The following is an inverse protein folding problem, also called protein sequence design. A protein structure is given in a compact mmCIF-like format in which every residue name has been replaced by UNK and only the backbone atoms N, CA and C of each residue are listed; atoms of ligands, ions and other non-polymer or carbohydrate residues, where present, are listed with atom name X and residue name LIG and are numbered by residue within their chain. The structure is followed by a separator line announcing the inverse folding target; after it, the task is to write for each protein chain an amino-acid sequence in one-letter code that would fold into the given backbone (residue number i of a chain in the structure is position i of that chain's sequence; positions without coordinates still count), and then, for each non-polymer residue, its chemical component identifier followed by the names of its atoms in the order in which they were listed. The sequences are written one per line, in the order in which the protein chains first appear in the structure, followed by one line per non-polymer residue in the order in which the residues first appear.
data_IF_344642024146
#
_entry.id   IF_344642024146
#
_cell.length_a   1.000
_cell.length_b   1.000
_cell.length_c   1.000
_cell.angle_alpha   90.00
_cell.angle_beta   90.00
_cell.angle_gamma   90.00
#
_symmetry.space_group_name_H-M   'P 1'
#
loop_
_entity.id
_entity.type
_entity.pdbx_description
1 polymer ?
#
# COMPACT_ATOMS: atom_id res chain seq x y z
N UNK A 1 -9.94 19.01 12.60
CA UNK A 1 -9.14 19.58 13.10
C UNK A 1 -8.48 21.16 12.80
N UNK A 2 -9.02 22.38 12.97
CA UNK A 2 -7.90 23.34 12.59
C UNK A 2 -7.07 23.20 13.40
N UNK A 3 -5.38 23.08 12.84
CA UNK A 3 -4.35 23.68 13.77
C UNK A 3 -4.41 25.36 13.92
N UNK A 4 -4.05 25.49 14.68
CA UNK A 4 -4.09 27.01 14.74
C UNK A 4 -2.43 27.40 14.27
N UNK A 5 -2.71 28.45 13.89
CA UNK A 5 -1.35 29.08 12.63
C UNK A 5 0.07 28.78 13.51
N UNK A 6 -0.44 28.86 14.82
CA UNK A 6 1.09 29.21 15.54
C UNK A 6 1.89 28.26 15.47
N UNK A 7 1.38 26.82 15.85
CA UNK A 7 1.31 25.72 16.88
C UNK A 7 1.97 24.50 16.35
N UNK A 8 1.92 24.68 14.68
CA UNK A 8 2.11 23.35 14.10
C UNK A 8 3.84 22.90 14.16
N UNK A 9 4.42 23.79 14.98
CA UNK A 9 6.25 23.04 15.21
C UNK A 9 5.84 22.43 16.79
N UNK A 10 4.81 22.62 17.55
CA UNK A 10 4.94 21.82 18.75
C UNK A 10 4.62 20.28 18.88
N UNK A 11 3.84 19.68 17.53
CA UNK A 11 2.94 18.54 17.53
C UNK A 11 4.30 17.52 17.78
N UNK A 12 4.02 16.78 18.74
CA UNK A 12 4.87 15.41 19.44
C UNK A 12 5.22 14.57 18.06
N UNK A 13 6.67 14.82 18.04
CA UNK A 13 7.05 13.49 16.78
C UNK A 13 7.63 13.92 15.70
N UNK A 14 8.25 15.03 15.81
CA UNK A 14 9.17 15.82 14.85
C UNK A 14 10.53 15.47 15.45
N UNK A 15 11.28 14.62 14.99
CA UNK A 15 12.64 14.55 15.41
C UNK A 15 13.82 15.38 15.10
N UNK A 16 13.03 16.49 14.32
CA UNK A 16 13.99 18.02 14.24
C UNK A 16 14.97 18.68 15.38
N UNK A 17 13.76 18.66 15.98
CA UNK A 17 13.87 19.20 17.54
C UNK A 17 15.13 19.03 18.34
N UNK A 18 15.39 17.56 17.90
CA UNK A 18 16.80 17.44 18.80
C UNK A 18 17.94 17.75 17.82
N UNK A 19 18.57 17.94 16.65
CA UNK A 19 19.03 18.25 15.86
C UNK A 19 19.10 19.90 16.29
N UNK A 20 17.85 20.50 16.07
CA UNK A 20 17.92 21.80 16.45
C UNK A 20 18.93 22.41 18.04
N UNK A 21 18.10 21.52 18.69
CA UNK A 21 18.58 21.46 19.97
C UNK A 21 20.57 21.67 20.41
N UNK A 22 20.91 20.95 19.27
CA UNK A 22 22.20 20.50 18.70
C UNK A 22 23.07 21.13 17.96
N UNK A 23 22.70 22.24 17.13
CA UNK A 23 22.95 23.50 16.54
C UNK A 23 23.16 24.24 17.50
N UNK A 24 21.91 24.64 18.70
CA UNK A 24 22.07 25.61 19.08
C UNK A 24 23.28 25.53 20.45
N UNK A 25 23.58 24.35 21.27
CA UNK A 25 24.44 24.10 21.98
C UNK A 25 25.89 24.28 21.48
N UNK A 26 25.86 23.54 19.98
CA UNK A 26 26.96 24.19 19.37
C UNK A 26 27.56 25.39 18.92
N UNK A 27 26.23 26.38 18.44
CA UNK A 27 26.45 28.16 18.52
C UNK A 27 26.75 28.62 19.71
N UNK A 28 26.65 27.87 21.32
CA UNK A 28 26.69 28.43 22.39
C UNK A 28 28.37 27.92 22.82
N UNK A 29 28.56 26.80 22.09
CA UNK A 29 30.47 26.32 22.87
C UNK A 29 30.69 27.43 21.79
N UNK A 30 30.72 27.18 21.05
CA UNK A 30 31.54 28.07 19.51
C UNK A 30 31.36 30.01 20.16
N UNK A 31 30.60 30.70 21.12
CA UNK A 31 30.67 31.58 21.18
C UNK A 31 31.39 31.87 22.57
N UNK A 32 31.28 30.58 23.67
CA UNK A 32 31.88 30.83 24.27
C UNK A 32 33.52 30.58 24.67
N UNK A 33 33.56 29.53 23.22
CA UNK A 33 35.22 29.39 23.06
C UNK A 33 35.99 30.75 22.28
N UNK A 34 34.95 31.23 21.28
CA UNK A 34 35.34 33.01 20.96
C UNK A 34 35.77 33.87 22.11
N UNK A 35 34.92 33.67 23.16
CA UNK A 35 34.94 34.51 24.46
C UNK A 35 36.01 34.18 25.36
N UNK A 36 36.35 33.04 25.38
CA UNK A 36 37.59 33.02 25.89
C UNK A 36 39.26 32.92 25.10
N UNK A 37 39.33 32.97 24.16
CA UNK A 37 40.07 33.28 23.04
C UNK A 37 40.34 34.93 22.79
N UNK A 38 39.13 35.44 23.29
CA UNK A 38 39.34 37.20 23.42
C UNK A 38 39.57 37.76 25.02
N UNK A 39 39.99 36.85 25.63
CA UNK A 39 40.16 37.33 27.22
C UNK A 39 38.83 37.62 27.55
N UNK A 40 38.12 37.11 27.67
CA UNK A 40 36.53 37.59 27.97
C UNK A 40 36.57 39.52 27.49
N UNK A 41 37.48 40.06 27.32
CA UNK A 41 37.42 41.55 26.88
C UNK A 41 36.18 41.85 26.11
N UNK A 42 35.56 41.24 25.13
CA UNK A 42 34.20 41.64 24.79
C UNK A 42 32.83 41.93 25.52
N UNK A 43 33.06 41.29 26.51
CA UNK A 43 31.81 40.59 28.19
C UNK A 43 32.38 42.11 28.55
N UNK A 44 33.26 42.83 28.97
CA UNK A 44 33.61 43.83 29.97
C UNK A 44 33.06 45.00 29.11
N UNK A 45 33.10 45.31 27.97
CA UNK A 45 32.84 46.56 27.07
C UNK A 45 31.53 46.37 27.32
N UNK A 46 30.45 45.40 26.94
CA UNK A 46 29.12 45.28 26.62
C UNK A 46 28.49 45.57 27.76
N UNK A 47 29.26 45.06 28.99
CA UNK A 47 28.50 44.95 30.69
C UNK A 47 28.58 46.68 30.96
N UNK A 48 29.89 47.39 30.35
CA UNK A 48 30.38 48.80 30.73
C UNK A 48 29.44 49.71 30.37
N UNK A 49 28.55 49.33 28.67
CA UNK A 49 27.68 49.84 28.10
C UNK A 49 26.90 49.42 28.51
N UNK A 50 26.24 48.48 29.24
CA UNK A 50 24.73 48.24 29.63
C UNK A 50 24.64 49.21 30.82
N UNK A 51 25.74 48.74 31.88
CA UNK A 51 25.79 50.02 33.17
C UNK A 51 25.32 51.22 32.72
N UNK A 52 25.98 52.01 31.86
CA UNK A 52 25.68 53.14 31.54
C UNK A 52 24.31 53.52 31.23
N UNK A 53 23.58 52.38 30.70
CA UNK A 53 22.64 52.61 30.14
C UNK A 53 21.68 52.37 31.31
N UNK A 54 21.92 51.44 32.20
CA UNK A 54 21.01 50.75 33.40
C UNK A 54 20.91 51.62 34.17
N UNK A 55 22.27 52.85 34.47
CA UNK A 55 21.87 54.05 35.27
C UNK A 55 20.81 54.53 35.11
N UNK A 56 19.74 54.82 33.81
CA UNK A 56 19.10 56.01 33.58
C UNK A 56 17.42 55.25 33.58
N UNK A 57 17.46 53.90 33.66
CA UNK A 57 16.46 53.03 32.96
C UNK A 57 16.49 51.55 33.99
N UNK A 58 15.33 51.34 34.88
CA UNK A 58 15.20 49.85 35.50
C UNK A 58 16.07 48.97 34.82
N UNK A 59 16.87 48.56 35.76
CA UNK A 59 17.75 47.02 35.23
C UNK A 59 17.04 45.94 34.45
N UNK A 60 15.61 46.07 35.23
CA UNK A 60 14.80 44.83 34.70
C UNK A 60 13.55 45.04 33.85
N UNK A 61 13.58 46.18 33.56
CA UNK A 61 13.12 46.66 32.02
C UNK A 61 13.60 46.75 31.44
N UNK A 62 15.05 47.00 31.20
CA UNK A 62 15.99 47.12 30.29
C UNK A 62 16.30 45.95 29.94
N UNK A 63 16.59 44.48 30.63
CA UNK A 63 16.46 43.33 30.37
C UNK A 63 15.29 42.42 29.76
N UNK A 64 14.05 43.19 30.57
CA UNK A 64 12.89 42.58 29.82
C UNK A 64 13.08 42.84 28.08
N UNK A 65 13.16 44.15 28.13
CA UNK A 65 13.31 44.38 26.64
C UNK A 65 14.39 43.88 26.00
N UNK A 66 15.55 43.68 26.24
CA UNK A 66 16.78 43.28 25.43
C UNK A 66 15.98 41.68 25.02
N UNK A 67 15.42 41.01 25.89
CA UNK A 67 15.08 39.30 25.73
C UNK A 67 13.86 39.72 25.07
N UNK A 68 13.08 40.53 25.00
CA UNK A 68 11.69 40.64 23.95
C UNK A 68 12.01 41.05 22.88
N UNK A 69 13.25 42.05 21.99
CA UNK A 69 13.56 42.45 20.57
C UNK A 69 14.93 41.92 20.17
N UNK A 70 15.49 40.36 21.02
CA UNK A 70 16.38 39.53 20.97
C UNK A 70 15.61 38.09 20.81
N UNK A 71 14.47 37.84 21.08
CA UNK A 71 13.49 36.93 20.98
C UNK A 71 12.64 37.14 19.33
N UNK A 72 12.32 38.62 19.41
CA UNK A 72 11.65 38.79 18.10
C UNK A 72 12.53 38.83 16.89
N UNK A 73 13.47 39.31 16.90
CA UNK A 73 14.67 38.95 15.63
C UNK A 73 14.90 37.55 15.72
N UNK A 74 14.95 36.86 16.25
CA UNK A 74 15.57 35.16 16.38
C UNK A 74 13.92 35.01 15.33
N UNK A 75 13.14 34.65 16.05
CA UNK A 75 11.82 34.25 15.70
C UNK A 75 11.60 34.71 13.75
N UNK A 76 11.62 36.24 13.55
CA UNK A 76 11.97 36.39 12.73
C UNK A 76 12.79 35.97 11.43
N UNK A 77 14.21 35.82 11.73
CA UNK A 77 15.30 35.33 11.33
C UNK A 77 15.03 34.02 10.82
N UNK A 78 14.37 32.92 12.05
CA UNK A 78 13.93 31.62 12.01
C UNK A 78 12.98 31.47 10.80
N UNK A 79 12.14 32.15 11.12
CA UNK A 79 10.42 32.45 9.74
C UNK A 79 11.11 32.24 8.54
N UNK A 80 11.85 33.71 8.39
CA UNK A 80 12.27 33.95 7.19
C UNK A 80 13.52 32.58 6.59
N UNK A 81 14.31 31.86 7.45
CA UNK A 81 15.41 30.85 6.91
C UNK A 81 14.50 29.53 6.75
N UNK A 82 13.47 29.30 7.16
CA UNK A 82 12.59 27.82 6.85
C UNK A 82 12.17 28.68 5.87
N UNK A 83 11.04 29.94 5.34
CA UNK A 83 10.80 29.78 3.90
C UNK A 83 11.72 30.43 2.85
N UNK A 84 12.72 30.79 3.04
CA UNK A 84 13.88 30.55 2.19
C UNK A 84 13.98 28.91 1.93
N UNK A 85 14.62 28.61 2.87
CA UNK A 85 15.05 27.09 2.95
C UNK A 85 14.27 26.37 1.79
N UNK A 86 12.64 26.36 2.00
CA UNK A 86 11.62 24.92 1.27
C UNK A 86 11.36 26.00 0.09
N UNK A 87 11.93 27.17 -0.33
CA UNK A 87 11.53 27.65 -1.76
C UNK A 87 9.84 28.83 -1.95
N UNK A 88 9.37 28.58 -0.47
CA UNK A 88 8.11 29.20 -0.39
C UNK A 88 8.07 30.22 -0.53
N UNK A 89 7.23 31.10 -1.04
CA UNK A 89 6.93 32.63 -1.08
C UNK A 89 5.50 33.10 -0.95
N UNK A 90 4.83 31.81 -0.64
CA UNK A 90 3.48 32.05 0.03
C UNK A 90 2.69 31.15 0.96
N UNK A 91 1.89 31.93 2.33
CA UNK A 91 1.57 31.12 3.24
C UNK A 91 0.70 29.90 2.60
N UNK A 92 -0.24 29.62 1.90
CA UNK A 92 -0.76 28.68 1.04
C UNK A 92 -0.45 27.66 0.86
N UNK A 93 1.10 27.54 0.43
CA UNK A 93 1.82 26.61 -0.03
C UNK A 93 2.62 25.89 1.15
N UNK A 94 3.20 26.63 2.27
CA UNK A 94 3.77 26.04 3.68
C UNK A 94 2.50 25.07 3.95
N UNK A 95 1.28 25.63 4.25
CA UNK A 95 0.18 24.74 5.00
C UNK A 95 -0.08 23.51 4.13
N UNK A 96 -0.28 23.47 2.94
CA UNK A 96 -0.14 22.57 2.32
C UNK A 96 1.32 21.34 2.18
N UNK A 97 2.69 21.56 2.41
CA UNK A 97 3.56 20.95 3.00
C UNK A 97 3.65 20.29 4.06
N UNK A 98 2.96 21.22 4.65
CA UNK A 98 3.17 20.48 6.56
C UNK A 98 2.25 19.93 6.59
N UNK A 99 0.90 20.06 5.93
CA UNK A 99 -0.29 18.77 5.68
C UNK A 99 0.70 17.70 4.70
N UNK A 100 0.93 17.75 3.83
CA UNK A 100 1.57 16.13 3.24
C UNK A 100 2.86 15.97 3.94
N UNK A 101 3.55 16.63 4.90
CA UNK A 101 4.37 15.89 5.81
C UNK A 101 4.06 15.25 6.33
N UNK A 102 3.00 15.26 7.01
CA UNK A 102 2.32 15.12 8.21
C UNK A 102 1.70 13.63 7.60
N UNK A 103 0.79 14.10 6.56
CA UNK A 103 0.07 13.07 5.66
C UNK A 103 0.90 11.74 5.18
N UNK A 104 2.73 12.05 5.02
CA UNK A 104 3.43 11.43 4.80
C UNK A 104 3.85 10.35 5.48
N UNK A 105 3.99 11.01 6.94
CA UNK A 105 4.44 10.41 8.16
C UNK A 105 3.46 9.78 8.80
N UNK A 106 2.08 9.62 8.86
CA UNK A 106 1.04 9.38 9.13
C UNK A 106 1.08 7.72 8.59
N UNK A 107 0.90 7.97 6.98
CA UNK A 107 1.32 7.01 6.25
C UNK A 107 2.42 6.14 6.09
N UNK A 108 3.29 6.33 6.51
CA UNK A 108 4.44 5.51 7.20
C UNK A 108 4.34 5.10 8.51
N UNK A 109 3.61 5.27 9.22
CA UNK A 109 3.30 4.15 10.61
C UNK A 109 2.29 3.77 10.65
N UNK A 110 1.60 3.38 9.44
CA UNK A 110 0.30 2.89 9.14
C UNK A 110 0.77 1.48 9.00
N UNK A 111 -0.15 0.23 8.87
CA UNK A 111 0.18 -1.17 8.83
C UNK A 111 0.76 -2.03 7.78
N UNK A 112 1.79 -2.64 7.98
CA UNK A 112 2.58 -3.82 6.95
C UNK A 112 1.30 -4.23 6.43
N UNK A 113 1.11 -3.91 5.13
CA UNK A 113 0.11 -4.83 4.12
C UNK A 113 1.25 -5.49 2.98
N UNK A 114 0.71 -6.78 3.59
CA UNK A 114 0.72 -7.60 1.79
C UNK A 114 -0.15 -8.16 1.21
N UNK A 115 -0.30 -7.46 0.13
CA UNK A 115 -1.64 -8.21 -1.04
C UNK A 115 -1.36 -8.86 -2.16
N UNK A 116 -1.80 -9.97 -2.11
CA UNK A 116 -1.38 -10.74 -2.66
C UNK A 116 -2.99 -11.34 -4.08
N UNK A 117 -2.39 -11.31 -5.17
CA UNK A 117 -3.34 -11.18 -6.52
C UNK A 117 -2.55 -11.26 -7.83
N UNK A 118 -3.36 -10.78 -8.81
CA UNK A 118 -2.65 -10.05 -10.21
C UNK A 118 -4.32 -9.35 -10.75
N UNK A 119 -3.93 -8.86 -12.20
CA UNK A 119 -4.77 -8.12 -12.66
C UNK A 119 -5.27 -6.90 -12.85
N UNK A 120 -5.93 -6.41 -13.16
CA UNK A 120 -6.97 -5.34 -12.32
C UNK A 120 -7.51 -5.29 -11.06
N UNK A 121 -7.47 -6.30 -10.50
CA UNK A 121 -8.57 -6.64 -9.09
C UNK A 121 -7.42 -5.73 -8.32
N UNK A 122 -6.14 -6.66 -8.16
CA UNK A 122 -5.12 -6.06 -7.25
C UNK A 122 -4.87 -4.72 -7.36
N UNK A 123 -4.74 -4.05 -8.48
CA UNK A 123 -4.60 -2.67 -8.83
C UNK A 123 -5.71 -1.74 -8.20
N UNK A 124 -6.87 -1.93 -8.61
CA UNK A 124 -8.09 -1.29 -7.80
C UNK A 124 -7.83 -1.36 -6.26
N UNK A 125 -7.78 -2.67 -5.45
CA UNK A 125 -7.38 -2.38 -4.23
C UNK A 125 -5.62 -1.59 -3.98
N UNK A 126 -4.60 -1.96 -4.31
CA UNK A 126 -3.87 -0.60 -4.45
C UNK A 126 -4.19 0.64 -3.91
N UNK A 127 -5.09 1.27 -5.14
CA UNK A 127 -5.09 2.31 -5.39
C UNK A 127 -6.02 3.15 -3.94
N UNK A 128 -6.90 2.12 -3.37
CA UNK A 128 -7.72 2.30 -2.04
C UNK A 128 -6.66 2.19 -1.20
N UNK A 129 -5.87 1.10 -1.26
CA UNK A 129 -4.97 1.07 0.26
C UNK A 129 -3.57 1.78 0.22
N UNK A 130 -3.12 2.64 -0.83
CA UNK A 130 -2.08 3.73 -0.62
C UNK A 130 -2.10 5.18 0.15
N UNK A 131 -3.77 5.35 0.18
CA UNK A 131 -4.09 6.11 1.24
C UNK A 131 -4.08 5.66 2.79
N UNK A 132 -4.11 4.80 3.11
CA UNK A 132 -4.03 3.95 4.32
C UNK A 132 -2.76 3.83 5.23
N UNK A 133 -1.88 3.20 4.13
CA UNK A 133 -0.17 3.19 5.08
C UNK A 133 0.72 3.48 3.19
N UNK A 134 1.90 3.93 3.62
CA UNK A 134 2.87 3.48 2.36
C UNK A 134 3.67 2.05 2.62
N UNK A 135 3.33 1.31 3.93
CA UNK A 135 4.04 -0.05 4.08
C UNK A 135 3.05 -1.23 3.40
N UNK A 136 3.43 -0.66 2.05
CA UNK A 136 2.38 -2.06 1.23
C UNK A 136 3.25 -2.78 0.28
N UNK A 137 2.99 -4.13 0.16
CA UNK A 137 3.63 -5.10 -0.52
C UNK A 137 2.90 -5.76 -1.59
N UNK A 138 2.88 -5.61 -2.37
CA UNK A 138 2.05 -6.14 -3.68
C UNK A 138 2.58 -6.92 -4.20
N UNK A 139 2.26 -8.69 -4.09
CA UNK A 139 2.44 -9.81 -4.48
C UNK A 139 1.63 -10.44 -5.59
N UNK A 140 2.49 -10.07 -6.91
CA UNK A 140 1.47 -10.45 -8.09
C UNK A 140 2.40 -11.73 -9.15
N UNK A 141 1.19 -12.21 -9.32
CA UNK A 141 1.82 -13.79 -10.52
C UNK A 141 2.32 -13.00 -11.34
N UNK A 142 2.82 -14.46 -11.94
CA UNK A 142 3.80 -13.94 -13.14
C UNK A 142 3.26 -14.82 -14.21
N UNK A 143 2.19 -15.67 -14.01
CA UNK A 143 1.07 -16.56 -15.28
C UNK A 143 0.87 -16.07 -16.21
N UNK A 144 0.40 -14.80 -16.38
CA UNK A 144 0.06 -13.99 -17.96
C UNK A 144 0.72 -14.61 -18.76
N UNK A 145 -0.02 -14.99 -20.09
CA UNK A 145 0.34 -15.63 -21.20
C UNK A 145 -0.25 -15.11 -22.13
N UNK A 146 -1.29 -14.01 -22.02
CA UNK A 146 -1.99 -13.24 -22.77
C UNK A 146 -1.23 -11.83 -23.45
N UNK A 147 -1.90 -11.46 -24.71
CA UNK A 147 -1.74 -10.31 -25.47
C UNK A 147 -0.60 -9.87 -25.48
N UNK A 148 -0.18 -8.55 -25.06
CA UNK A 148 1.46 -8.01 -25.17
C UNK A 148 2.16 -8.53 -23.92
N UNK A 149 1.53 -9.09 -22.77
CA UNK A 149 2.70 -9.87 -22.27
C UNK A 149 3.28 -10.91 -22.89
N UNK A 150 2.32 -12.08 -22.61
CA UNK A 150 2.40 -13.20 -22.99
C UNK A 150 3.58 -13.32 -24.65
N UNK A 151 3.21 -12.34 -25.67
CA UNK A 151 4.18 -11.84 -26.75
C UNK A 151 5.49 -11.50 -26.03
N UNK A 152 5.66 -10.49 -25.16
CA UNK A 152 6.98 -10.30 -24.81
C UNK A 152 7.63 -11.11 -24.18
N UNK A 153 7.40 -12.12 -23.39
CA UNK A 153 7.51 -13.33 -22.51
C UNK A 153 7.78 -14.09 -23.26
N UNK A 154 7.22 -14.70 -24.66
CA UNK A 154 7.62 -15.34 -25.90
C UNK A 154 8.82 -15.35 -26.60
N UNK A 155 9.10 -13.78 -26.96
CA UNK A 155 10.26 -13.19 -27.62
C UNK A 155 11.45 -13.10 -27.03
N UNK A 156 11.60 -12.61 -25.78
CA UNK A 156 12.46 -11.94 -25.27
C UNK A 156 12.74 -12.28 -23.36
N UNK A 157 11.76 -13.72 -23.31
CA UNK A 157 12.49 -14.92 -22.05
C UNK A 157 12.33 -14.04 -20.86
N UNK A 158 11.14 -12.94 -20.85
CA UNK A 158 11.16 -12.57 -19.40
C UNK A 158 10.10 -12.83 -18.81
N UNK A 159 9.98 -12.31 -17.55
CA UNK A 159 8.37 -12.64 -16.57
C UNK A 159 7.45 -11.80 -17.53
N UNK A 160 5.94 -11.34 -17.70
CA UNK A 160 5.28 -11.27 -17.97
C UNK A 160 4.99 -9.59 -17.43
N UNK A 161 4.98 -7.99 -17.79
CA UNK A 161 5.14 -7.20 -17.25
C UNK A 161 3.85 -6.79 -16.77
N UNK A 162 2.81 -7.47 -17.41
CA UNK A 162 1.43 -6.83 -17.48
C UNK A 162 0.47 -6.30 -16.03
N UNK A 163 0.70 -7.40 -15.14
CA UNK A 163 -0.05 -7.13 -14.26
C UNK A 163 0.81 -6.29 -13.22
N UNK A 164 2.52 -6.39 -13.30
CA UNK A 164 3.65 -6.00 -12.32
C UNK A 164 2.87 -4.19 -12.83
N UNK A 165 3.00 -4.03 -14.04
CA UNK A 165 2.59 -2.42 -14.55
C UNK A 165 1.34 -2.19 -13.84
N UNK A 166 0.27 -2.90 -14.07
CA UNK A 166 -0.65 -2.30 -13.65
C UNK A 166 -0.61 -1.81 -11.84
N UNK A 167 -0.14 -2.96 -10.85
CA UNK A 167 0.28 -3.03 -9.97
C UNK A 167 1.37 -1.25 -9.68
N UNK A 168 2.22 -1.65 -10.59
CA UNK A 168 3.20 0.29 -10.70
C UNK A 168 1.82 1.57 -10.51
N UNK A 169 1.31 0.97 -11.66
CA UNK A 169 0.51 2.60 -11.83
C UNK A 169 -0.63 2.62 -10.62
N UNK A 170 -1.07 1.92 -10.35
CA UNK A 170 -2.15 2.01 -8.85
C UNK A 170 -1.33 2.53 -7.99
N UNK A 171 -0.12 2.11 -7.67
CA UNK A 171 0.79 3.02 -6.37
C UNK A 171 1.38 4.00 -6.70
N UNK A 172 1.31 4.44 -8.09
CA UNK A 172 1.76 5.76 -8.55
C UNK A 172 1.07 6.91 -8.00
N UNK A 173 1.84 8.50 -7.35
CA UNK A 173 1.49 9.40 -6.47
C UNK A 173 0.42 10.47 -7.51
N UNK A 174 1.18 10.42 -8.90
CA UNK A 174 0.23 10.86 -9.62
C UNK A 174 -0.28 9.78 -10.76
N UNK A 175 -1.76 9.06 -10.25
CA UNK A 175 -2.23 8.10 -10.67
C UNK A 175 -2.54 8.36 -11.99
N UNK A 176 -3.52 9.50 -12.28
CA UNK A 176 -3.91 9.98 -13.54
C UNK A 176 -3.32 9.91 -14.86
N UNK A 177 -1.80 10.53 -14.65
CA UNK A 177 -1.06 10.66 -15.74
C UNK A 177 -0.33 9.23 -16.20
N UNK A 178 0.22 8.73 -14.83
CA UNK A 178 0.84 7.19 -15.45
C UNK A 178 0.05 6.36 -15.33
N UNK A 179 -1.14 6.06 -14.92
CA UNK A 179 -2.21 5.62 -15.81
C UNK A 179 -2.16 5.32 -17.34
N UNK A 180 -2.43 6.71 -17.73
CA UNK A 180 -2.82 7.10 -18.77
C UNK A 180 -1.64 6.69 -19.59
N UNK A 181 -0.58 7.02 -19.56
CA UNK A 181 0.46 6.28 -20.29
C UNK A 181 1.36 5.07 -20.08
N UNK A 182 0.90 4.43 -18.71
CA UNK A 182 0.85 3.06 -18.76
C UNK A 182 -0.05 2.15 -19.92
N UNK A 183 -1.11 2.26 -19.77
CA UNK A 183 -1.82 1.75 -20.32
C UNK A 183 -2.17 2.32 -21.71
N UNK A 184 -1.48 3.53 -22.10
CA UNK A 184 -1.13 3.31 -23.99
C UNK A 184 -1.06 2.59 -24.53
N UNK A 185 -2.12 2.11 -25.44
CA UNK A 185 -1.61 0.79 -26.52
C UNK A 185 -1.34 1.36 -27.59
N UNK A 186 -0.17 0.81 -28.93
CA UNK A 186 -0.37 1.51 -29.71
C UNK A 186 -0.92 0.71 -30.88
N UNK A 187 -1.59 1.50 -31.62
CA UNK A 187 -2.53 1.40 -32.53
C UNK A 187 -2.20 0.68 -33.88
N UNK A 188 -0.51 1.11 -34.37
CA UNK A 188 0.16 0.81 -35.22
C UNK A 188 1.53 1.09 -35.08
N UNK A 189 2.50 0.74 -36.10
CA UNK A 189 3.81 0.26 -36.17
C UNK A 189 3.97 -0.95 -36.11
N UNK A 190 4.88 -1.49 -37.49
CA UNK A 190 5.33 -2.31 -37.36
C UNK A 190 6.25 -3.03 -35.61
N UNK A 191 6.07 -3.91 -35.19
CA UNK A 191 6.47 -4.43 -33.83
C UNK A 191 6.40 -3.75 -32.58
N UNK A 192 5.35 -2.87 -32.68
CA UNK A 192 4.67 -1.93 -31.84
C UNK A 192 2.79 -2.02 -31.33
N UNK A 193 2.39 -2.77 -32.81
CA UNK A 193 1.10 -2.50 -32.30
C UNK A 193 0.45 -3.71 -31.66
N UNK A 194 -0.19 -3.27 -30.81
CA UNK A 194 -0.69 -4.25 -29.50
C UNK A 194 -0.07 -4.04 -28.12
N UNK A 195 1.19 -3.53 -28.06
CA UNK A 195 2.27 -3.17 -27.01
C UNK A 195 1.24 -2.04 -26.40
N UNK A 196 1.56 -2.29 -25.30
CA UNK A 196 1.65 -1.05 -23.97
C UNK A 196 2.73 -0.52 -23.80
N UNK A 197 2.94 0.88 -23.85
CA UNK A 197 3.80 1.67 -23.24
C UNK A 197 4.31 0.97 -21.72
N UNK A 198 3.59 1.02 -21.16
CA UNK A 198 4.09 -0.06 -19.78
C UNK A 198 5.05 -0.82 -19.94
N UNK A 199 4.13 -1.64 -20.54
CA UNK A 199 5.50 -3.34 -20.65
C UNK A 199 6.35 -3.35 -21.53
N UNK A 200 6.54 -2.26 -22.52
CA UNK A 200 7.35 -2.03 -23.17
C UNK A 200 8.62 -0.88 -22.39
N UNK A 201 8.08 -0.37 -21.20
CA UNK A 201 9.25 0.33 -20.72
C UNK A 201 9.94 -0.82 -19.27
N UNK A 202 8.97 -1.39 -18.88
CA UNK A 202 9.46 -2.36 -18.07
C UNK A 202 10.30 -3.32 -18.58
N UNK A 203 9.59 -4.10 -19.95
CA UNK A 203 10.76 -4.82 -20.73
C UNK A 203 12.52 -4.13 -21.07
N UNK A 204 12.51 -2.59 -21.35
CA UNK A 204 13.60 -1.85 -21.67
C UNK A 204 14.36 -1.90 -20.18
N UNK A 205 13.40 -1.50 -18.87
CA UNK A 205 14.20 -1.53 -18.02
C UNK A 205 14.95 -2.78 -17.55
N UNK A 206 14.14 -4.20 -17.40
CA UNK A 206 14.85 -5.53 -17.48
C UNK A 206 15.74 -5.88 -18.75
N UNK A 207 16.20 -5.25 -19.51
CA UNK A 207 17.00 -5.63 -20.47
C UNK A 207 18.41 -4.49 -19.68
N UNK A 208 18.15 -3.63 -19.47
CA UNK A 208 19.16 -2.04 -18.64
C UNK A 208 19.75 -2.85 -17.44
N UNK A 209 19.00 -3.39 -16.80
CA UNK A 209 19.36 -4.21 -15.50
C UNK A 209 19.81 -5.42 -14.89
N UNK A 210 19.07 -6.22 -15.90
CA UNK A 210 19.94 -7.15 -15.90
C UNK A 210 18.60 -8.12 -15.39
N UNK A 211 17.40 -8.01 -14.82
CA UNK A 211 16.46 -8.95 -13.89
C UNK A 211 15.02 -7.99 -13.69
N UNK A 212 14.26 -8.64 -14.00
CA UNK A 212 12.87 -8.37 -13.26
C UNK A 212 12.76 -7.57 -11.98
N UNK A 213 13.20 -8.01 -11.02
CA UNK A 213 13.26 -7.31 -9.44
C UNK A 213 13.66 -6.02 -9.68
N UNK A 214 14.59 -5.88 -10.11
CA UNK A 214 15.72 -4.76 -10.50
C UNK A 214 14.44 -3.90 -11.12
N UNK A 215 14.17 -4.26 -12.27
CA UNK A 215 13.87 -2.99 -13.43
C UNK A 215 12.25 -3.02 -12.58
N UNK A 216 11.92 -3.47 -11.65
CA UNK A 216 10.51 -3.20 -10.63
C UNK A 216 10.83 -1.84 -9.98
N UNK A 217 11.99 -2.48 -9.10
CA UNK A 217 12.39 -1.35 -8.17
C UNK A 217 13.14 -0.07 -8.74
N UNK A 218 13.65 0.14 -9.74
CA UNK A 218 13.81 1.33 -10.79
C UNK A 218 12.70 2.15 -11.08
N UNK A 219 11.71 1.16 -11.95
CA UNK A 219 10.52 1.89 -12.14
C UNK A 219 10.19 2.80 -10.85
N UNK A 220 9.99 1.64 -9.97
CA UNK A 220 9.44 2.66 -8.86
C UNK A 220 10.17 3.57 -7.98
N UNK A 221 11.62 3.62 -8.32
CA UNK A 221 12.09 5.12 -8.30
C UNK A 221 11.76 6.32 -8.93
N UNK A 222 11.73 5.86 -10.79
CA UNK A 222 11.19 6.90 -11.58
C UNK A 222 9.88 7.19 -11.40
N UNK A 223 8.35 6.44 -10.62
CA UNK A 223 7.41 6.87 -11.08
C UNK A 223 7.08 7.30 -9.65
N UNK A 224 7.73 7.58 -8.50
CA UNK A 224 7.43 7.78 -7.03
C UNK A 224 6.77 6.83 -6.26
N UNK A 225 6.74 5.56 -6.37
CA UNK A 225 5.32 4.72 -5.57
C UNK A 225 5.48 4.89 -4.66
N UNK A 226 4.13 4.79 -3.68
CA UNK A 226 4.10 4.06 -2.80
C UNK A 226 4.46 3.02 -2.24
N UNK A 227 5.16 2.60 -1.47
CA UNK A 227 4.91 0.77 -1.06
C UNK A 227 6.45 0.41 -2.51
N UNK A 228 6.05 -1.02 -2.41
CA UNK A 228 6.89 -2.32 -3.42
C UNK A 228 6.22 -2.91 -4.33
N UNK A 229 6.28 -3.47 -5.07
CA UNK A 229 5.84 -4.53 -5.63
C UNK A 229 6.47 -5.90 -6.11
N UNK A 230 6.75 -6.81 -6.13
CA UNK A 230 6.95 -7.94 -6.17
C UNK A 230 6.61 -9.29 -6.85
N UNK A 231 7.06 -9.79 -8.22
CA UNK A 231 6.66 -10.89 -8.36
C UNK A 231 6.45 -12.19 -7.21
N UNK A 232 6.08 -12.74 -7.72
CA UNK A 232 5.11 -14.17 -6.89
C UNK A 232 6.95 -15.19 -6.87
N UNK A 233 7.28 -15.28 -8.06
CA UNK A 233 8.54 -16.02 -8.23
C UNK A 233 8.93 -15.01 -9.22
N UNK A 234 10.61 -15.84 -9.73
CA UNK A 234 10.91 -15.60 -10.59
C UNK A 234 11.25 -16.69 -12.18
N UNK A 235 10.93 -17.86 -11.56
CA UNK A 235 10.57 -19.07 -12.39
C UNK A 235 9.74 -18.36 -13.57
N UNK A 236 10.23 -19.18 -14.97
CA UNK A 236 9.08 -19.13 -15.98
C UNK A 236 8.00 -19.74 -15.84
N UNK A 237 6.93 -19.53 -14.79
CA UNK A 237 5.68 -20.37 -14.30
C UNK A 237 4.78 -19.76 -15.46
N UNK A 238 4.50 -21.61 -15.82
CA UNK A 238 3.14 -21.59 -16.79
C UNK A 238 1.88 -22.39 -15.68
N UNK A 239 0.65 -21.58 -16.17
CA UNK A 239 -0.39 -22.11 -15.70
C UNK A 239 -0.97 -23.26 -16.19
N UNK A 240 -1.39 -24.51 -15.64
CA UNK A 240 -2.02 -25.68 -16.21
C UNK A 240 -3.51 -26.10 -15.52
N UNK A 241 -4.20 -26.22 -15.93
CA UNK A 241 -5.69 -27.01 -15.42
C UNK A 241 -6.27 -28.20 -15.40
N UNK A 242 -6.36 -28.61 -14.71
CA UNK A 242 -6.99 -30.18 -14.76
C UNK A 242 -8.80 -29.95 -14.72
N UNK A 243 -9.24 -29.96 -15.85
CA UNK A 243 -11.12 -29.72 -15.63
C UNK A 243 -11.73 -31.28 -15.34
N UNK A 244 -12.59 -30.91 -14.48
CA UNK A 244 -13.48 -32.10 -14.21
C UNK A 244 -14.19 -33.01 -15.06
N UNK A 245 -14.49 -32.89 -15.88
CA UNK A 245 -13.96 -33.97 -17.32
C UNK A 245 -12.81 -34.22 -17.53
N UNK A 246 -11.84 -34.23 -17.01
CA UNK A 246 -10.32 -34.74 -17.27
C UNK A 246 -9.53 -34.24 -18.68
N UNK A 247 -10.19 -33.10 -19.01
CA UNK A 247 -9.07 -32.27 -19.90
C UNK A 247 -8.12 -31.44 -19.59
N UNK A 248 -6.91 -31.32 -19.88
CA UNK A 248 -5.52 -30.89 -19.62
C UNK A 248 -5.46 -29.47 -20.33
N UNK A 249 -5.70 -28.30 -19.60
CA UNK A 249 -5.68 -27.03 -20.26
C UNK A 249 -4.37 -25.99 -19.74
N UNK A 250 -3.67 -26.41 -21.20
CA UNK A 250 -2.10 -24.93 -21.16
C UNK A 250 -2.70 -23.51 -20.73
N UNK A 251 -1.86 -22.82 -20.02
CA UNK A 251 -1.75 -21.05 -20.24
C UNK A 251 -2.93 -20.77 -19.57
N UNK A 252 -2.79 -19.58 -19.00
CA UNK A 252 -3.51 -18.73 -18.56
C UNK A 252 -4.68 -18.03 -19.14
N UNK A 253 -4.64 -17.95 -20.07
CA UNK A 253 -5.63 -17.12 -21.09
C UNK A 253 -6.50 -18.29 -21.74
N UNK A 254 -5.95 -19.46 -21.87
CA UNK A 254 -7.23 -20.85 -22.79
C UNK A 254 -7.98 -20.92 -21.46
N UNK A 255 -7.64 -20.89 -20.15
CA UNK A 255 -8.43 -21.51 -19.33
C UNK A 255 -9.87 -21.09 -18.95
N UNK A 256 -10.36 -19.76 -19.51
CA UNK A 256 -11.64 -19.61 -19.14
C UNK A 256 -12.36 -19.76 -20.36
N UNK A 257 -11.63 -19.59 -21.45
CA UNK A 257 -12.23 -20.53 -22.80
C UNK A 257 -12.48 -21.73 -23.36
N UNK A 258 -12.21 -22.76 -22.39
CA UNK A 258 -12.11 -23.87 -22.02
C UNK A 258 -13.52 -24.56 -21.72
N UNK A 259 -14.31 -23.20 -21.10
CA UNK A 259 -15.90 -23.47 -20.57
C UNK A 259 -15.65 -24.73 -19.90
N UNK A 260 -16.26 -24.67 -18.07
CA UNK A 260 -16.15 -25.88 -17.61
C UNK A 260 -15.83 -25.78 -16.56
N UNK A 261 -15.70 -26.44 -15.80
CA UNK A 261 -15.52 -26.71 -14.18
C UNK A 261 -13.74 -27.04 -14.09
N UNK A 262 -13.13 -26.19 -13.13
CA UNK A 262 -11.83 -26.58 -12.81
C UNK A 262 -11.85 -27.67 -11.59
N UNK A 263 -10.98 -28.53 -11.31
CA UNK A 263 -10.60 -29.66 -10.98
C UNK A 263 -9.56 -29.28 -9.97
N UNK A 264 -8.63 -28.70 -10.55
CA UNK A 264 -7.54 -28.75 -9.95
C UNK A 264 -6.31 -27.23 -10.50
N UNK A 265 -5.70 -26.71 -10.33
CA UNK A 265 -5.10 -25.63 -10.64
C UNK A 265 -3.40 -26.23 -10.67
N UNK A 266 -2.65 -26.28 -11.34
CA UNK A 266 -1.12 -26.29 -10.74
C UNK A 266 -0.17 -25.26 -12.00
N UNK A 267 1.23 -25.60 -11.60
CA UNK A 267 2.32 -25.05 -12.47
C UNK A 267 3.14 -26.24 -13.24
N UNK A 268 3.27 -25.07 -13.98
CA UNK A 268 4.75 -25.95 -14.92
C UNK A 268 5.95 -24.82 -15.37
N UNK A 269 7.06 -25.05 -14.05
CA UNK A 269 7.12 -25.96 -13.91
C UNK A 269 6.72 -26.11 -12.25
N UNK A 270 6.48 -27.94 -11.81
CA UNK A 270 6.11 -28.17 -10.63
C UNK A 270 5.77 -27.31 -9.46
N UNK A 271 7.61 -27.17 -9.47
CA UNK A 271 7.74 -26.46 -7.84
C UNK A 271 8.37 -25.07 -8.77
N UNK A 272 8.10 -23.94 -8.41
CA UNK A 272 8.51 -22.71 -8.39
C UNK A 272 8.71 -22.09 -7.05
N UNK A 273 10.16 -21.64 -7.45
CA UNK A 273 10.48 -20.52 -5.94
C UNK A 273 9.73 -19.36 -5.81
N UNK A 274 9.63 -19.46 -4.30
CA UNK A 274 9.17 -17.91 -4.01
C UNK A 274 10.26 -17.31 -4.45
N UNK A 275 9.96 -15.64 -4.17
CA UNK A 275 11.15 -14.46 -3.81
C UNK A 275 11.18 -14.40 -2.79
N UNK A 276 12.59 -14.28 -2.30
CA UNK A 276 12.62 -14.30 -0.71
C UNK A 276 12.22 -12.87 0.12
N UNK A 277 12.62 -11.92 -0.65
CA UNK A 277 11.68 -10.73 -0.85
C UNK A 277 10.39 -10.73 -0.15
N UNK A 278 9.77 -11.65 -1.18
CA UNK A 278 7.39 -11.89 -0.30
C UNK A 278 7.97 -12.54 0.69
N UNK A 279 8.48 -13.63 0.79
CA UNK A 279 8.80 -14.23 2.35
C UNK A 279 8.94 -13.56 3.09
N UNK A 280 10.19 -12.57 3.06
CA UNK A 280 10.33 -11.53 4.18
C UNK A 280 9.34 -10.73 4.27
N UNK A 281 8.18 -10.45 3.32
CA UNK A 281 7.32 -9.31 3.40
C UNK A 281 6.34 -9.73 4.11
N UNK A 282 5.60 -11.36 4.27
CA UNK A 282 5.04 -11.79 4.71
C UNK A 282 4.91 -12.18 6.08
N UNK A 283 6.39 -12.51 6.02
CA UNK A 283 7.01 -12.76 7.73
C UNK A 283 6.30 -11.48 8.45
N UNK A 284 6.36 -10.11 8.10
CA UNK A 284 6.77 -8.88 8.65
C UNK A 284 5.54 -8.22 8.30
N UNK A 285 4.52 -9.01 8.28
CA UNK A 285 3.47 -8.05 7.88
C UNK A 285 2.15 -8.07 9.15
N UNK A 286 1.54 -7.14 9.05
CA UNK A 286 0.25 -6.74 10.35
C UNK A 286 -0.85 -7.56 9.25
N UNK A 287 -0.63 -7.20 8.24
CA UNK A 287 -2.27 -7.58 7.08
C UNK A 287 -1.85 -8.28 6.04
N UNK A 288 -2.58 -9.24 5.70
CA UNK A 288 -2.32 -9.85 4.37
C UNK A 288 -3.64 -9.77 3.31
N UNK A 289 -4.00 -9.55 2.49
CA UNK A 289 -5.15 -9.61 1.83
C UNK A 289 -4.80 -10.03 0.52
N UNK A 290 -5.59 -11.25 0.20
CA UNK A 290 -6.05 -12.24 -1.08
C UNK A 290 -6.73 -11.29 -1.92
N UNK A 291 -6.64 -11.48 -3.16
CA UNK A 291 -7.60 -10.73 -4.16
C UNK A 291 -7.91 -9.16 -3.96
N UNK A 292 -9.19 -8.52 -4.31
CA UNK A 292 -9.84 -9.16 -5.17
C UNK A 292 -9.30 -9.76 -7.29
N UNK A 293 -10.41 -10.08 -8.11
CA UNK A 293 -9.31 -10.69 -9.12
C UNK A 293 -10.21 -12.08 -9.65
N UNK A 294 -9.32 -12.26 -10.66
CA UNK A 294 -9.91 -13.45 -11.35
C UNK A 294 -9.28 -15.12 -9.81
N UNK A 295 -10.32 -15.89 -9.25
CA UNK A 295 -9.95 -16.72 -8.38
C UNK A 295 -8.59 -17.52 -9.07
N UNK A 296 -8.93 -18.17 -10.22
CA UNK A 296 -8.01 -19.16 -10.83
C UNK A 296 -6.63 -18.42 -11.73
N UNK A 297 -7.14 -17.53 -12.23
CA UNK A 297 -5.55 -17.07 -13.18
C UNK A 297 -5.10 -15.87 -11.92
N UNK A 298 -5.52 -15.11 -11.27
CA UNK A 298 -4.91 -13.70 -10.45
C UNK A 298 -4.72 -13.94 -9.42
N UNK A 299 -5.21 -14.90 -7.97
CA UNK A 299 -5.33 -15.07 -6.98
C UNK A 299 -4.40 -16.15 -6.33
N UNK A 300 -5.25 -17.91 -6.81
CA UNK A 300 -4.67 -19.03 -6.74
C UNK A 300 -2.91 -18.80 -7.19
N UNK A 301 -2.70 -18.37 -8.36
CA UNK A 301 -1.34 -19.03 -9.02
C UNK A 301 -0.35 -18.23 -7.70
N UNK A 302 -0.83 -17.53 -6.90
CA UNK A 302 0.41 -17.19 -5.99
C UNK A 302 0.54 -17.88 -5.40
N UNK A 303 -0.76 -19.14 -4.39
CA UNK A 303 -0.77 -19.92 -3.85
C UNK A 303 0.17 -21.01 -4.30
N UNK A 304 0.04 -21.55 -5.42
CA UNK A 304 0.76 -22.32 -5.88
C UNK A 304 2.05 -22.56 -5.66
N UNK A 305 2.88 -21.36 -5.46
CA UNK A 305 4.18 -21.31 -4.77
C UNK A 305 3.88 -21.74 -3.38
N UNK A 306 4.23 -22.59 -3.18
CA UNK A 306 4.22 -23.58 -1.86
C UNK A 306 4.86 -22.79 -0.72
N UNK A 307 6.16 -22.14 -0.60
CA UNK A 307 6.61 -21.50 0.14
C UNK A 307 5.89 -20.17 0.61
N UNK A 308 5.14 -19.83 -0.75
CA UNK A 308 3.96 -18.70 -0.12
C UNK A 308 3.12 -18.89 0.37
N UNK A 309 2.17 -20.00 0.08
CA UNK A 309 1.27 -20.48 0.70
C UNK A 309 1.56 -21.08 2.20
N UNK A 310 2.55 -21.51 2.47
CA UNK A 310 3.05 -21.90 3.56
C UNK A 310 3.12 -20.77 4.88
N UNK A 311 4.04 -20.16 4.39
CA UNK A 311 4.30 -18.58 4.72
C UNK A 311 2.88 -17.84 5.43
N UNK A 312 2.25 -17.79 4.29
CA UNK A 312 0.71 -17.21 4.80
C UNK A 312 -0.24 -17.72 5.96
N UNK A 313 0.70 -19.56 6.08
CA UNK A 313 -0.65 -20.19 6.48
C UNK A 313 -0.03 -19.99 8.03
N UNK A 314 1.73 -19.94 8.30
CA UNK A 314 2.41 -19.60 9.71
C UNK A 314 2.43 -18.40 10.11
N UNK A 315 1.83 -17.08 8.89
CA UNK A 315 2.26 -15.62 9.48
C UNK A 315 0.66 -15.78 10.70
N UNK A 316 1.77 -14.35 11.90
CA UNK A 316 0.86 -14.07 12.76
C UNK A 316 -0.38 -12.68 11.95
N UNK A 317 0.01 -12.35 10.74
CA UNK A 317 -0.66 -11.39 10.58
C UNK A 317 -2.36 -11.65 9.94
N UNK A 318 -3.17 -10.39 10.34
CA UNK A 318 -4.69 -11.29 10.03
C UNK A 318 -4.51 -11.32 8.65
N UNK A 319 -5.77 -12.30 8.10
CA UNK A 319 -5.74 -12.55 6.40
C UNK A 319 -7.08 -12.62 6.26
N UNK A 320 -7.09 -12.05 5.26
CA UNK A 320 -8.74 -11.40 5.05
C UNK A 320 -8.57 -11.65 2.97
N UNK A 321 -9.61 -12.38 2.70
CA UNK A 321 -10.04 -12.31 1.30
C UNK A 321 -11.06 -11.46 1.08
N UNK A 322 -10.92 -10.92 -0.24
CA UNK A 322 -12.10 -9.63 -1.15
C UNK A 322 -12.80 -11.01 -2.17
N UNK A 323 -13.74 -11.43 -1.90
CA UNK A 323 -14.46 -12.13 -2.59
C UNK A 323 -14.81 -11.28 -3.97
N UNK A 324 -15.19 -11.84 -5.12
CA UNK A 324 -15.40 -11.48 -5.93
C UNK A 324 -16.81 -10.89 -5.75
N UNK A 325 -17.64 -9.35 -6.99
CA UNK A 325 -18.58 -9.40 -6.58
C UNK A 325 -20.19 -10.20 -7.75
N UNK A 326 -19.28 -10.87 -9.02
CA UNK A 326 -19.95 -11.58 -9.84
C UNK A 326 -18.90 -12.90 -10.20
N UNK A 327 -19.94 -13.65 -11.08
CA UNK A 327 -18.99 -14.98 -11.17
C UNK A 327 -18.20 -14.88 -12.49
N UNK A 328 -17.35 -15.41 -12.63
CA UNK A 328 -16.69 -15.44 -13.95
C UNK A 328 -17.02 -16.38 -14.78
N UNK A 329 -17.36 -16.26 -16.28
CA UNK A 329 -17.48 -17.84 -17.15
C UNK A 329 -16.45 -18.24 -17.47
N UNK A 330 -16.69 -19.57 -17.33
CA UNK A 330 -15.02 -20.45 -16.96
C UNK A 330 -14.11 -20.12 -16.63
N UNK A 331 -14.44 -19.87 -14.81
CA UNK A 331 -13.66 -19.74 -13.96
C UNK A 331 -14.23 -20.46 -12.80
N UNK A 332 -15.20 -19.60 -12.53
CA UNK A 332 -16.38 -19.28 -11.39
C UNK A 332 -17.89 -19.40 -11.52
N UNK A 333 -18.33 -20.07 -12.75
CA UNK A 333 -19.52 -20.49 -12.78
C UNK A 333 -20.46 -21.14 -11.82
N UNK A 334 -21.71 -20.61 -11.22
CA UNK A 334 -22.23 -20.79 -9.86
C UNK A 334 -21.82 -20.85 -8.62
N UNK A 335 -20.56 -20.33 -8.61
CA UNK A 335 -19.99 -20.31 -7.64
C UNK A 335 -20.16 -19.67 -6.50
N UNK A 336 -20.57 -20.03 -4.96
CA UNK A 336 -20.74 -19.21 -4.37
C UNK A 336 -19.29 -19.12 -3.28
N UNK A 337 -19.66 -17.74 -2.10
CA UNK A 337 -18.31 -17.49 -1.19
C UNK A 337 -17.92 -18.70 -0.87
N UNK A 338 -18.89 -19.80 -0.54
CA UNK A 338 -17.49 -20.75 0.46
C UNK A 338 -17.10 -21.47 -1.00
N UNK A 339 -17.29 -21.82 -2.52
CA UNK A 339 -16.81 -22.16 -3.43
C UNK A 339 -15.37 -21.51 -2.84
N UNK A 340 -15.21 -20.14 -3.43
CA UNK A 340 -14.47 -19.20 -3.37
C UNK A 340 -13.06 -19.82 -2.11
N UNK A 341 -13.77 -19.91 -1.06
CA UNK A 341 -12.78 -19.97 0.32
C UNK A 341 -12.30 -21.12 0.00
N UNK A 342 -12.94 -22.68 -0.32
CA UNK A 342 -12.47 -23.98 -0.81
C UNK A 342 -11.58 -23.42 -1.71
N UNK A 343 -11.75 -23.24 -2.58
CA UNK A 343 -10.93 -23.41 -4.06
C UNK A 343 -8.92 -22.97 -3.72
N UNK A 344 -9.07 -21.89 -2.76
CA UNK A 344 -8.32 -21.18 -2.47
C UNK A 344 -7.42 -22.08 -1.22
N UNK A 345 -8.11 -22.49 -0.11
CA UNK A 345 -7.78 -23.34 1.04
C UNK A 345 -6.99 -25.00 0.06
N UNK A 346 -7.72 -25.73 -0.93
CA UNK A 346 -7.48 -26.40 -1.21
C UNK A 346 -6.22 -26.09 -2.01
N UNK A 347 -6.22 -25.03 -2.76
CA UNK A 347 -4.96 -25.24 -3.55
C UNK A 347 -3.67 -24.58 -2.60
N UNK A 348 -4.31 -24.23 -1.59
CA UNK A 348 -3.04 -23.96 -0.44
C UNK A 348 -2.84 -25.09 0.72
N UNK A 349 -2.54 -26.23 0.08
CA UNK A 349 -2.93 -27.61 0.54
C UNK A 349 -3.39 -27.50 2.18
N UNK A 350 -4.66 -27.59 1.62
CA UNK A 350 -6.21 -27.39 2.80
C UNK A 350 -4.91 -26.57 4.38
N UNK A 351 -4.36 -26.13 4.27
CA UNK A 351 -3.66 -24.52 5.15
C UNK A 351 -4.67 -23.99 5.81
N UNK A 352 -4.71 -23.49 6.49
CA UNK A 352 -5.85 -21.65 7.03
C UNK A 352 -5.22 -20.96 6.51
N UNK A 353 -5.32 -20.65 5.75
CA UNK A 353 -5.04 -19.42 5.04
C UNK A 353 -5.73 -17.73 4.87
N UNK A 354 -7.06 -17.65 6.03
CA UNK A 354 -7.86 -17.03 5.87
C UNK A 354 -8.13 -16.85 7.45
N UNK A 355 -8.45 -15.91 7.74
CA UNK A 355 -9.48 -15.71 8.76
C UNK A 355 -10.59 -14.70 8.69
N UNK A 356 -10.74 -14.23 7.55
CA UNK A 356 -11.99 -13.50 7.24
C UNK A 356 -12.71 -13.65 5.66
N UNK A 357 -13.62 -13.64 4.87
CA UNK A 357 -13.68 -12.69 3.59
C UNK A 357 -14.60 -11.32 3.68
N UNK A 358 -14.37 -11.01 2.99
CA UNK A 358 -14.56 -9.58 2.59
C UNK A 358 -15.89 -9.52 1.57
N UNK A 359 -17.33 -9.55 1.17
CA UNK A 359 -17.85 -10.02 0.37
C UNK A 359 -18.90 -8.36 0.38
N UNK A 360 -19.65 -7.89 -0.95
CA UNK A 360 -20.31 -7.36 -1.51
C UNK A 360 -22.02 -7.93 -1.25
N UNK A 361 -22.49 -6.86 -0.50
CA UNK A 361 -24.24 -7.26 0.18
C UNK A 361 -25.32 -6.61 -0.57
N UNK A 362 -24.57 -5.96 -1.55
CA UNK A 362 -25.59 -5.44 -2.37
C UNK A 362 -25.30 -5.16 -4.04
N UNK A 363 -26.25 -5.40 -4.48
CA UNK A 363 -25.91 -5.32 -6.32
C UNK A 363 -27.10 -4.72 -6.90
N UNK A 364 -27.52 -3.45 -7.42
CA UNK A 364 -28.37 -2.74 -8.40
C UNK A 364 -28.82 -3.85 -8.83
N UNK A 365 -30.45 -3.91 -9.33
CA UNK A 365 -30.95 -4.98 -10.29
C UNK A 365 -30.57 -4.59 -11.49
N UNK A 366 -31.11 -3.56 -11.92
CA UNK A 366 -30.50 -2.98 -13.06
C UNK A 366 -29.04 -3.58 -13.88
N UNK A 367 -28.04 -3.69 -13.13
CA UNK A 367 -26.65 -4.07 -13.52
C UNK A 367 -26.57 -5.27 -13.11
N UNK A 368 -27.18 -6.47 -12.64
CA UNK A 368 -27.21 -7.46 -12.43
C UNK A 368 -27.83 -8.13 -13.99
N UNK A 369 -28.69 -7.50 -14.12
CA UNK A 369 -29.35 -8.02 -15.80
C UNK A 369 -28.17 -8.02 -17.58
N UNK A 370 -27.91 -6.82 -16.50
CA UNK A 370 -26.75 -6.76 -18.00
C UNK A 370 -25.33 -7.88 -17.98
N UNK A 371 -25.32 -8.16 -16.49
CA UNK A 371 -24.17 -9.17 -16.68
C UNK A 371 -25.01 -10.66 -16.78
N UNK A 372 -25.97 -11.16 -16.32
CA UNK A 372 -26.49 -11.96 -17.01
C UNK A 372 -26.58 -12.34 -17.65
N UNK A 373 -26.57 -11.54 -19.03
CA UNK A 373 -27.00 -11.77 -20.87
C UNK A 373 -25.29 -12.10 -21.26
N UNK A 374 -24.11 -11.71 -20.04
CA UNK A 374 -23.04 -11.99 -20.54
C UNK A 374 -22.78 -13.76 -19.97
N UNK A 375 -23.74 -14.44 -18.99
CA UNK A 375 -22.86 -15.28 -18.06
C UNK A 375 -22.85 -15.27 -16.59
N UNK A 376 -22.62 -13.61 -16.53
CA UNK A 376 -22.11 -13.62 -15.56
C UNK A 376 -22.82 -13.47 -14.02
N UNK A 377 -23.16 -14.06 -13.10
CA UNK A 377 -24.06 -14.03 -12.15
C UNK A 377 -23.08 -13.18 -10.80
N UNK A 378 -24.44 -12.72 -9.71
CA UNK A 378 -23.77 -12.38 -8.62
C UNK A 378 -23.66 -13.41 -7.92
N UNK A 379 -22.22 -13.50 -6.97
CA UNK A 379 -22.18 -14.31 -6.59
C UNK A 379 -22.57 -14.39 -4.53
N UNK A 380 -23.22 -15.79 -4.68
CA UNK A 380 -24.10 -15.90 -3.72
C UNK A 380 -23.44 -15.76 -2.38
N UNK A 381 -23.87 -15.56 -1.26
CA UNK A 381 -23.17 -15.34 -0.25
C UNK A 381 -24.05 -16.46 0.40
N UNK A 382 -23.16 -17.50 0.99
CA UNK A 382 -24.01 -18.46 2.00
C UNK A 382 -23.21 -18.79 3.23
N UNK A 383 -23.94 -18.23 3.97
CA UNK A 383 -23.23 -17.56 5.35
C UNK A 383 -22.88 -19.22 6.21
N UNK A 384 -24.14 -19.99 6.04
CA UNK A 384 -24.09 -21.05 6.73
C UNK A 384 -23.05 -21.87 6.38
N UNK A 385 -22.27 -21.68 5.30
CA UNK A 385 -21.36 -23.37 5.22
C UNK A 385 -20.14 -22.61 5.13
N UNK A 386 -20.28 -20.85 4.93
CA UNK A 386 -18.59 -20.15 5.06
C UNK A 386 -18.40 -20.19 7.17
N UNK A 387 -19.34 -20.43 7.90
CA UNK A 387 -19.12 -20.55 9.38
C UNK A 387 -18.89 -22.15 9.45
N UNK A 388 -18.97 -23.19 8.84
CA UNK A 388 -18.56 -24.52 9.07
C UNK A 388 -17.39 -24.57 8.92
N UNK A 389 -16.81 -23.30 7.63
CA UNK A 389 -15.08 -23.68 7.72
C UNK A 389 -14.28 -22.71 8.88
N UNK A 390 -15.03 -22.35 9.70
CA UNK A 390 -14.13 -21.05 10.52
C UNK A 390 -14.05 -20.14 10.40
N UNK A 391 -14.79 -19.41 8.97
CA UNK A 391 -14.03 -18.45 8.69
C UNK A 391 -14.84 -17.26 8.96
N UNK A 392 -14.91 -15.77 9.00
CA UNK A 392 -15.60 -14.70 9.59
C UNK A 392 -16.44 -14.39 8.05
N UNK A 393 -17.32 -13.68 8.20
CA UNK A 393 -18.18 -13.46 7.17
C UNK A 393 -17.96 -11.77 7.41
N UNK A 394 -17.54 -10.84 6.37
CA UNK A 394 -17.38 -9.23 6.69
C UNK A 394 -18.51 -8.90 5.49
N UNK A 395 -19.40 -8.15 5.43
CA UNK A 395 -20.35 -8.05 4.61
C UNK A 395 -20.26 -6.32 4.96
N UNK A 396 -20.25 -5.57 3.48
CA UNK A 396 -20.26 -4.38 3.16
C UNK A 396 -20.63 -3.92 1.71
N UNK A 397 -21.40 -2.71 1.28
CA UNK A 397 -21.60 -2.06 -0.06
C UNK A 397 -20.09 -1.78 -0.63
N UNK A 398 -19.68 -2.57 -0.96
CA UNK A 398 -18.35 -2.77 -2.16
C UNK A 398 -18.18 -1.76 -3.41
N UNK A 399 -19.25 -1.73 -3.98
CA UNK A 399 -19.48 -1.71 -4.98
C UNK A 399 -19.53 0.08 -5.28
N UNK A 400 -19.08 0.35 -6.80
CA UNK A 400 -19.12 1.84 -7.37
C UNK A 400 -20.33 2.31 -7.61
N UNK A 401 -20.89 3.49 -7.90
CA UNK A 401 -22.20 3.74 -8.51
C UNK A 401 -21.72 4.19 -9.99
N UNK A 402 -21.56 3.40 -10.84
CA UNK A 402 -20.18 3.62 -12.15
C UNK A 402 -21.53 4.06 -12.86
N UNK A 403 -21.32 5.60 -13.87
CA UNK A 403 -21.77 5.63 -14.82
C UNK A 403 -22.09 5.15 -15.71
N UNK A 404 -20.44 3.84 -15.85
CA UNK A 404 -20.66 3.57 -17.39
C UNK A 404 -20.96 2.00 -17.03
N UNK A 405 -22.01 1.80 -15.94
CA UNK A 405 -23.31 0.22 -16.04
C UNK A 405 -22.39 -0.95 -15.79
N UNK A 406 -21.05 -0.67 -15.18
CA UNK A 406 -20.20 -1.87 -14.67
C UNK A 406 -20.34 -2.07 -13.38
N UNK A 407 -20.04 -3.45 -12.70
CA UNK A 407 -20.41 -3.66 -11.76
C UNK A 407 -18.89 -3.81 -11.40
N UNK A 408 -18.19 -3.03 -10.55
CA UNK A 408 -16.87 -2.80 -10.11
C UNK A 408 -16.53 -2.42 -8.61
N UNK A 409 -15.80 -3.15 -7.81
CA UNK A 409 -15.42 -3.00 -6.61
C UNK A 409 -14.89 -1.17 -6.42
N UNK A 410 -14.91 -0.65 -5.51
CA UNK A 410 -14.94 0.80 -5.26
C UNK A 410 -13.35 0.90 -4.32
N UNK A 411 -12.13 1.36 -4.89
CA UNK A 411 -10.85 1.42 -4.36
C UNK A 411 -11.30 1.54 -3.06
N UNK A 412 -11.73 2.74 -2.86
CA UNK A 412 -12.04 3.93 -1.06
C UNK A 412 -12.97 2.36 -0.53
N UNK A 413 -13.94 2.03 -0.86
CA UNK A 413 -14.92 1.68 0.00
C UNK A 413 -14.23 0.37 0.43
N UNK A 414 -14.08 -0.41 -0.43
CA UNK A 414 -12.92 -2.12 -0.25
C UNK A 414 -11.54 -1.31 0.86
N UNK A 415 -11.18 -0.90 0.86
CA UNK A 415 -10.14 -0.08 1.72
C UNK A 415 -10.13 0.18 3.10
N UNK A 416 -11.47 0.99 3.48
CA UNK A 416 -12.17 1.29 4.30
C UNK A 416 -12.55 0.12 5.24
N UNK A 417 -13.33 -0.55 4.22
CA UNK A 417 -13.69 -1.76 4.95
C UNK A 417 -13.24 -2.53 5.58
N UNK A 418 -11.97 -3.26 4.99
CA UNK A 418 -11.09 -4.00 5.26
C UNK A 418 -9.75 -2.99 6.96
N UNK A 419 -9.91 -2.16 6.21
CA UNK A 419 -8.88 -1.36 7.91
C UNK A 419 -9.49 -0.95 8.74
N UNK A 420 -11.12 -1.06 8.51
CA UNK A 420 -12.26 -1.10 9.68
C UNK A 420 -12.33 -2.13 9.99
N UNK A 421 -12.29 -3.37 9.79
CA UNK A 421 -12.15 -4.57 9.85
C UNK A 421 -10.72 -5.29 11.00
N UNK A 422 -10.05 -4.69 10.35
CA UNK A 422 -8.71 -4.90 11.07
C UNK A 422 -8.26 -4.24 12.48
N UNK A 423 -8.59 -3.23 12.06
CA UNK A 423 -8.76 -2.17 13.17
C UNK A 423 -9.55 -3.12 14.67
N UNK A 424 -10.84 -3.63 14.02
CA UNK A 424 -11.85 -4.26 15.01
C UNK A 424 -11.10 -5.48 15.79
N UNK A 425 -10.32 -6.38 15.11
CA UNK A 425 -9.78 -7.34 15.11
C UNK A 425 -8.54 -7.64 16.07
N UNK A 426 -7.56 -6.01 15.66
CA UNK A 426 -6.68 -5.31 16.91
C UNK A 426 -6.66 -5.65 18.07
N UNK A 427 -7.80 -4.41 18.18
CA UNK A 427 -8.52 -3.74 19.52
C UNK A 427 -8.91 -5.11 20.19
N UNK A 428 -9.36 -6.14 19.71
CA UNK A 428 -9.80 -7.21 20.83
C UNK A 428 -9.35 -8.00 21.33
N UNK A 429 -7.67 -7.85 20.75
CA UNK A 429 -6.58 -8.44 21.26
C UNK A 429 -5.77 -7.89 22.01
N UNK A 430 -5.56 -6.87 22.26
CA UNK A 430 -5.50 -6.14 23.44
C UNK A 430 -5.79 -6.73 24.08
N UNK A 431 -5.21 -7.20 25.74
CA UNK A 431 -5.67 -7.43 26.78
C UNK A 431 -6.14 -6.01 27.51
N UNK A 432 -7.30 -5.86 27.74
CA UNK A 432 -7.92 -5.12 28.60
C UNK A 432 -7.07 -4.27 29.84
N UNK A 433 -5.54 -3.93 30.07
CA UNK A 433 -5.22 -3.26 31.17
C UNK A 433 -6.31 -2.58 32.35
N UNK A 434 -7.48 -2.25 31.84
CA UNK A 434 -8.17 -1.39 32.73
C UNK A 434 -9.05 -2.08 33.62
N UNK A 435 -9.40 -3.52 33.45
CA UNK A 435 -10.55 -3.87 33.99
C UNK A 435 -9.73 -4.34 35.40
N UNK A 436 -8.81 -3.97 36.28
CA UNK A 436 -8.31 -4.49 37.34
C UNK A 436 -8.34 -3.40 38.36
N UNK A 437 -9.24 -2.41 38.79
CA UNK A 437 -8.88 -1.34 39.55
C UNK A 437 -10.66 -1.05 40.03
N UNK A 438 -11.50 -1.91 39.96
CA UNK A 438 -12.96 -1.77 40.80
C UNK A 438 -13.44 -3.12 41.74
N UNK A 439 -12.92 -3.74 41.65
CA UNK A 439 -12.93 -4.65 42.87
C UNK A 439 -12.46 -4.76 43.93
N UNK A 440 -11.54 -3.42 44.94
CA UNK A 440 -11.39 -3.79 46.17
C UNK A 440 -11.75 -2.64 46.49
N UNK A 441 -12.79 -2.22 46.63
CA UNK A 441 -13.75 -1.25 47.80
C UNK A 441 -15.04 -1.88 48.29
N UNK A 442 -14.89 -2.71 49.31
CA UNK A 442 -16.41 -3.13 49.84
C UNK A 442 -15.99 -4.35 50.27
N UNK A 443 -15.03 -3.82 51.57
CA UNK A 443 -15.48 -4.45 53.21
C UNK A 443 -14.81 -3.48 53.82
N UNK A 444 -15.47 -2.92 54.63
CA UNK A 444 -15.71 -2.16 56.20
C UNK A 444 -16.85 -1.87 56.60
#
# INVERSE_FOLDING_TARGET
MKIHKDAGWLIPGLQEKRWFALIFVGAVLMVLGFLILCDIRPIFYTMEFVRKIAMKVSTEWLAFAIIMTGGAVFFKGWEKTNLSMLGLSNERDQQTILEALYRRRKLNRGPKIVAIGGGTGLSMLLKGIKHITNNITAVVTVGDDGGSSGRLREDLGILPPGDIRNCIAALADDEDLITKLFQYRFKSGEGLEGHSFGNLFLTALCAITGDMVRAVKESSNVLSIRGRVLPATLDDMKLVAEMEDGRIIHGESNIPEAHGRIKRLFTDPAHCRALEDVIAAIKDADLIIMGPGSLYTSVIPNLLVEEIAKEVAESDAKKIYVCNIMTQPGETDNYAVSDHVNALMKHANSRKILDAVLVNDFIPSNLASKYQMAGSYPVKVDVENIKKLGINIFSKKLIEDSKEGFVRHSSNRVARAIYYWFKKEHKNERPSFFQHKETVKGTK
#
